data_IF_271790352698
#
_entry.id   IF_271790352698
#
_cell.length_a   1.000
_cell.length_b   1.000
_cell.length_c   1.000
_cell.angle_alpha   90.00
_cell.angle_beta   90.00
_cell.angle_gamma   90.00
#
_symmetry.space_group_name_H-M   'P 1'
#
loop_
_entity.id
_entity.type
_entity.pdbx_description
1 polymer ?
#
# COMPACT_ATOMS: atom_id res chain seq x y z
N UNK A 1 31.94 12.63 4.96
CA UNK A 1 31.09 13.04 6.45
C UNK A 1 30.00 14.16 6.58
N UNK A 2 30.09 14.79 6.13
CA UNK A 2 28.77 16.39 6.43
C UNK A 2 27.45 15.86 4.77
N UNK A 3 27.56 15.00 4.21
CA UNK A 3 26.54 14.70 3.56
C UNK A 3 25.55 13.46 4.54
N UNK A 4 26.92 12.54 5.02
CA UNK A 4 26.10 11.13 6.08
C UNK A 4 25.54 11.67 7.18
N UNK A 5 25.78 13.03 7.57
CA UNK A 5 24.97 13.78 9.26
C UNK A 5 23.94 14.28 8.45
N UNK A 6 23.88 15.36 7.18
CA UNK A 6 22.85 15.38 6.73
C UNK A 6 21.72 14.73 6.31
N UNK A 7 22.28 13.16 6.05
CA UNK A 7 21.16 12.08 5.36
C UNK A 7 20.56 11.99 6.88
N UNK A 8 21.48 11.19 7.79
CA UNK A 8 20.45 11.06 9.02
C UNK A 8 19.98 11.83 9.72
N UNK A 9 20.18 13.10 9.74
CA UNK A 9 19.50 14.15 10.17
C UNK A 9 17.95 14.33 9.30
N UNK A 10 17.86 13.75 8.18
CA UNK A 10 17.09 13.99 7.07
C UNK A 10 15.90 12.79 7.71
N UNK A 11 16.20 11.47 7.42
CA UNK A 11 15.76 10.67 8.42
C UNK A 11 15.03 10.41 9.66
N UNK A 12 15.79 11.17 10.33
CA UNK A 12 14.97 11.12 12.12
C UNK A 12 14.02 12.48 11.87
N UNK A 13 13.83 13.41 11.33
CA UNK A 13 12.82 14.86 10.70
C UNK A 13 11.96 13.38 10.06
N UNK A 14 11.98 13.16 9.03
CA UNK A 14 10.95 11.78 8.36
C UNK A 14 10.32 11.41 9.48
N UNK A 15 10.94 10.10 10.35
CA UNK A 15 10.19 9.72 11.04
C UNK A 15 9.68 10.53 12.36
N UNK A 16 9.93 11.68 12.57
CA UNK A 16 9.93 12.62 13.70
C UNK A 16 8.15 13.04 12.73
N UNK A 17 8.09 13.61 11.72
CA UNK A 17 7.33 13.59 10.92
C UNK A 17 5.72 12.87 10.71
N UNK A 18 6.34 11.53 10.79
CA UNK A 18 5.52 10.58 10.55
C UNK A 18 4.97 10.14 11.61
N UNK A 19 5.34 10.38 12.44
CA UNK A 19 4.97 9.46 14.04
C UNK A 19 4.18 10.54 14.72
N UNK A 20 4.60 12.08 13.96
CA UNK A 20 3.02 13.25 14.76
C UNK A 20 2.25 12.55 14.03
N UNK A 21 2.52 12.11 12.15
CA UNK A 21 0.83 12.03 11.74
C UNK A 21 0.14 10.59 12.76
N UNK A 22 0.97 9.64 12.90
CA UNK A 22 0.17 8.64 13.73
C UNK A 22 -0.16 8.67 14.94
N UNK A 23 0.90 9.75 15.94
CA UNK A 23 0.08 10.19 16.96
C UNK A 23 -1.38 11.26 17.07
N UNK A 24 -1.43 12.12 15.98
CA UNK A 24 -2.77 12.62 16.27
C UNK A 24 -3.49 11.44 15.13
N UNK A 25 -3.41 10.66 14.25
CA UNK A 25 -4.64 9.19 13.79
C UNK A 25 -4.54 9.04 15.06
N UNK A 26 -3.73 8.66 16.39
CA UNK A 26 -4.89 8.08 17.32
C UNK A 26 -5.09 8.89 18.24
N UNK A 27 -5.58 10.33 18.33
CA UNK A 27 -5.89 11.13 19.17
C UNK A 27 -5.12 11.41 19.87
N UNK A 28 -3.90 12.11 19.66
CA UNK A 28 -2.98 12.31 20.70
C UNK A 28 -2.50 11.47 21.47
N UNK A 29 -2.81 9.78 21.66
CA UNK A 29 -2.23 8.79 22.63
C UNK A 29 -1.17 8.40 21.96
N UNK A 30 -0.05 8.05 22.49
CA UNK A 30 1.15 7.22 21.97
C UNK A 30 1.08 5.83 22.30
N UNK A 31 1.30 5.20 21.41
CA UNK A 31 1.30 3.54 21.76
C UNK A 31 1.42 3.08 23.37
N UNK A 32 0.91 2.52 24.20
CA UNK A 32 1.52 2.06 25.24
C UNK A 32 3.11 1.13 24.13
N UNK A 33 4.60 1.59 24.78
CA UNK A 33 5.49 1.27 24.74
C UNK A 33 5.26 -0.15 26.22
N UNK A 34 5.64 -1.29 26.05
CA UNK A 34 5.89 -2.47 26.90
C UNK A 34 7.23 -2.14 27.86
N UNK A 35 7.39 -1.52 28.50
CA UNK A 35 8.52 -0.81 29.34
C UNK A 35 9.12 -2.25 30.20
N UNK A 36 10.04 -2.58 30.16
CA UNK A 36 10.76 -4.07 31.09
C UNK A 36 10.90 -3.89 32.32
N UNK A 37 9.94 -3.12 33.03
CA UNK A 37 10.26 -3.16 34.50
C UNK A 37 9.39 -3.25 35.33
N UNK A 38 9.37 -3.86 36.69
CA UNK A 38 7.89 -3.74 37.24
C UNK A 38 7.37 -2.72 37.77
N UNK A 39 6.07 -3.21 37.59
CA UNK A 39 4.90 -2.31 37.49
C UNK A 39 5.03 -1.53 38.78
N UNK A 40 4.42 -0.41 39.00
CA UNK A 40 4.17 0.25 39.97
C UNK A 40 2.75 0.57 40.29
N UNK A 41 2.35 0.83 41.31
CA UNK A 41 0.54 1.35 41.71
C UNK A 41 0.35 2.71 40.78
N UNK A 42 1.03 3.08 40.45
CA UNK A 42 0.79 4.26 40.06
C UNK A 42 0.45 3.94 38.39
N UNK A 43 1.15 2.52 37.81
CA UNK A 43 0.37 2.11 36.00
C UNK A 43 -0.12 1.11 36.47
N UNK A 44 -0.60 0.54 37.15
CA UNK A 44 -1.86 -0.14 37.57
C UNK A 44 -3.05 0.74 37.43
N UNK A 45 -2.98 1.86 38.38
CA UNK A 45 -4.30 2.82 38.60
C UNK A 45 -4.22 3.47 36.80
N UNK A 46 -3.41 4.05 36.39
CA UNK A 46 -3.27 4.40 35.20
C UNK A 46 -3.75 3.95 34.00
N UNK A 47 -3.42 2.37 34.29
CA UNK A 47 -4.11 1.50 33.17
C UNK A 47 -5.43 1.24 33.31
N UNK A 48 -6.54 1.59 34.30
CA UNK A 48 -7.32 0.86 34.66
C UNK A 48 -8.44 2.54 34.83
N UNK A 49 -7.72 3.47 34.12
CA UNK A 49 -8.28 5.03 33.83
C UNK A 49 -8.05 5.11 32.39
N UNK A 50 -6.81 4.38 31.96
CA UNK A 50 -6.64 4.97 30.34
C UNK A 50 -7.84 4.35 29.85
N UNK A 51 -8.64 4.48 28.60
CA UNK A 51 -9.53 4.31 27.87
C UNK A 51 -8.57 3.12 27.07
N UNK A 52 -8.91 1.81 26.98
CA UNK A 52 -8.73 0.99 26.34
C UNK A 52 -9.07 0.63 24.99
N UNK A 53 -9.78 1.97 24.00
CA UNK A 53 -10.04 1.99 23.03
C UNK A 53 -9.42 3.46 22.45
N UNK A 54 -8.93 3.76 21.29
CA UNK A 54 -8.19 4.40 20.81
C UNK A 54 -9.42 5.48 19.99
N UNK A 55 -9.66 5.80 19.70
CA UNK A 55 -10.56 6.44 18.67
C UNK A 55 -9.65 7.01 17.40
N UNK A 56 -10.25 6.13 16.62
CA UNK A 56 -9.39 6.94 15.13
C UNK A 56 -9.97 8.37 14.64
N UNK A 57 -9.20 8.91 14.13
CA UNK A 57 -9.48 10.42 12.92
C UNK A 57 -10.24 9.58 12.06
N UNK A 58 -11.64 9.80 11.37
CA UNK A 58 -12.44 9.26 10.66
C UNK A 58 -12.92 10.48 9.31
N UNK A 59 -13.13 9.92 8.42
CA UNK A 59 -13.29 11.00 7.08
C UNK A 59 -12.84 12.12 7.35
N UNK A 60 -13.37 13.49 7.83
CA UNK A 60 -13.03 15.16 7.52
C UNK A 60 -11.24 15.19 8.79
N UNK A 61 -11.53 14.09 9.68
CA UNK A 61 -10.40 14.32 10.80
C UNK A 61 -9.09 13.73 9.51
N UNK A 62 -9.11 12.70 8.89
CA UNK A 62 -7.65 12.73 8.26
C UNK A 62 -7.34 13.56 7.74
N UNK A 63 -7.80 15.01 7.48
CA UNK A 63 -7.15 16.22 6.82
C UNK A 63 -6.16 16.59 8.21
N UNK A 64 -6.16 15.94 8.89
CA UNK A 64 -5.07 16.79 10.18
C UNK A 64 -3.88 15.83 9.84
N UNK A 65 -3.95 14.69 9.60
CA UNK A 65 -2.52 13.71 9.49
C UNK A 65 -1.53 14.43 8.36
N UNK A 66 -2.93 14.96 6.92
CA UNK A 66 -2.00 15.06 5.85
C UNK A 66 -0.94 16.05 6.06
N UNK A 67 -1.06 17.31 6.92
CA UNK A 67 0.18 18.34 6.85
C UNK A 67 1.52 17.65 7.46
N UNK A 68 1.72 16.57 7.94
CA UNK A 68 2.51 16.05 8.80
C UNK A 68 3.10 15.43 7.61
N UNK A 69 2.67 14.08 7.02
CA UNK A 69 3.16 13.41 5.93
C UNK A 69 3.62 13.78 4.77
N UNK A 70 2.88 15.17 4.70
CA UNK A 70 3.01 16.22 3.15
C UNK A 70 4.87 17.00 3.94
N UNK A 71 4.86 16.86 5.31
CA UNK A 71 5.91 17.51 5.67
C UNK A 71 7.50 16.15 5.68
N UNK A 72 6.92 15.03 5.81
CA UNK A 72 7.80 13.53 5.55
C UNK A 72 8.23 13.38 4.53
N UNK A 73 6.82 14.08 3.43
CA UNK A 73 7.76 13.11 1.78
C UNK A 73 8.44 14.65 1.84
N UNK A 74 8.55 15.47 1.96
CA UNK A 74 9.22 16.98 1.29
C UNK A 74 10.93 16.75 2.32
N UNK A 75 10.73 15.90 3.12
CA UNK A 75 12.13 15.36 4.01
C UNK A 75 12.92 14.40 3.58
N UNK A 76 12.11 13.25 3.50
CA UNK A 76 13.16 12.35 2.36
C UNK A 76 11.92 11.90 1.09
N UNK A 77 12.02 12.36 -0.01
CA UNK A 77 11.41 12.09 -1.05
C UNK A 77 11.37 10.83 -1.92
N UNK A 78 12.80 9.94 -1.20
CA UNK A 78 13.07 8.56 -1.75
C UNK A 78 12.28 7.79 -0.62
N UNK A 79 11.45 7.59 0.46
CA UNK A 79 10.52 6.98 1.11
C UNK A 79 9.59 7.21 0.64
N UNK A 80 9.13 5.96 -0.21
CA UNK A 80 8.09 5.85 -0.96
C UNK A 80 6.66 5.97 -0.61
N UNK A 81 7.04 4.56 1.18
CA UNK A 81 5.97 4.48 2.02
C UNK A 81 5.22 5.55 2.29
N UNK A 82 5.50 6.89 2.66
CA UNK A 82 5.08 7.49 3.41
C UNK A 82 4.08 7.98 2.43
N UNK A 83 4.34 8.09 0.79
CA UNK A 83 3.52 8.60 -0.44
C UNK A 83 2.38 7.57 -0.48
N UNK A 84 2.79 6.34 -0.20
CA UNK A 84 1.27 5.21 -0.02
C UNK A 84 0.90 5.40 0.88
N UNK A 85 1.14 5.62 2.01
CA UNK A 85 0.26 6.17 3.21
C UNK A 85 -0.46 7.13 2.83
N UNK A 86 0.23 8.24 2.32
CA UNK A 86 -0.62 9.66 2.01
C UNK A 86 -1.72 9.24 0.99
N UNK A 87 -1.30 9.10 -0.08
CA UNK A 87 -2.05 8.45 -1.28
C UNK A 87 -3.07 7.37 -0.39
N UNK A 88 -3.18 6.37 0.93
CA UNK A 88 -4.59 5.33 0.96
C UNK A 88 -4.96 6.28 1.51
N UNK A 89 -4.34 7.30 2.59
CA UNK A 89 -5.57 8.40 3.21
C UNK A 89 -6.26 9.12 2.85
N UNK A 90 -5.92 9.34 1.63
CA UNK A 90 -6.46 10.00 0.65
C UNK A 90 -7.95 9.75 0.14
N UNK A 91 -7.04 8.77 -0.58
CA UNK A 91 -8.11 7.75 -1.44
C UNK A 91 -9.09 7.22 -0.73
N UNK A 92 -8.78 6.56 0.44
CA UNK A 92 -9.75 6.12 1.24
C UNK A 92 -10.83 6.51 2.65
N UNK A 93 -9.97 7.72 3.32
CA UNK A 93 -10.67 7.73 3.81
C UNK A 93 -11.37 9.59 3.62
N UNK A 94 -10.43 10.00 2.68
CA UNK A 94 -10.56 11.59 2.62
C UNK A 94 -11.36 11.65 1.59
N UNK A 95 -12.13 10.60 0.84
CA UNK A 95 -12.42 9.96 -0.55
C UNK A 95 -12.34 11.50 -1.40
N UNK A 96 -10.90 11.66 -1.52
CA UNK A 96 -10.05 12.39 -2.66
C UNK A 96 -8.92 11.48 -3.20
N UNK A 97 -9.75 10.90 -4.32
CA UNK A 97 -8.30 10.05 -5.21
C UNK A 97 -8.19 10.67 -5.84
N UNK A 98 -8.14 11.92 -6.36
CA UNK A 98 -7.43 12.57 -7.41
C UNK A 98 -6.18 13.60 -6.99
N UNK A 99 -6.06 13.82 -5.59
CA UNK A 99 -5.30 14.25 -4.71
C UNK A 99 -4.00 12.83 -4.25
N UNK A 100 -4.88 11.76 -4.01
CA UNK A 100 -3.67 10.48 -3.76
C UNK A 100 -3.67 10.54 -5.24
N UNK A 101 -3.51 10.25 -6.10
CA UNK A 101 -3.15 10.30 -7.75
C UNK A 101 -1.92 11.45 -7.56
N UNK A 102 -2.23 12.66 -7.41
CA UNK A 102 -1.31 13.55 -7.57
C UNK A 102 0.29 13.74 -6.16
N UNK A 103 -0.06 12.80 -5.02
CA UNK A 103 0.86 12.52 -4.25
C UNK A 103 1.70 11.57 -5.47
N UNK A 104 1.17 10.26 -5.50
CA UNK A 104 2.34 9.35 -6.36
C UNK A 104 2.79 10.14 -7.63
N UNK A 105 2.00 10.64 -8.19
CA UNK A 105 2.77 11.74 -9.55
C UNK A 105 3.77 12.68 -8.56
N UNK A 106 3.74 13.29 -7.37
CA UNK A 106 4.96 13.87 -6.56
C UNK A 106 5.89 12.47 -6.63
N UNK A 107 5.58 11.21 -6.00
CA UNK A 107 6.66 10.18 -5.65
C UNK A 107 7.63 9.94 -7.06
N UNK A 108 6.79 9.93 -8.41
CA UNK A 108 7.26 9.60 -9.31
C UNK A 108 8.39 10.56 -9.83
N UNK A 109 8.31 12.01 -9.78
CA UNK A 109 9.23 12.59 -9.89
C UNK A 109 10.57 12.09 -9.28
N UNK A 110 10.48 11.96 -8.28
CA UNK A 110 12.01 11.25 -7.18
C UNK A 110 12.71 9.95 -7.79
N UNK A 111 11.23 9.50 -7.80
CA UNK A 111 11.37 7.71 -8.12
C UNK A 111 10.88 7.54 -9.49
N UNK A 112 11.49 7.84 -10.43
CA UNK A 112 10.67 7.71 -12.03
C UNK A 112 10.78 6.49 -12.36
N UNK A 113 11.18 5.48 -12.07
CA UNK A 113 11.19 3.76 -12.18
C UNK A 113 10.79 3.10 -11.28
N UNK A 114 10.05 3.67 -10.08
CA UNK A 114 9.53 2.85 -9.27
C UNK A 114 8.49 2.12 -9.50
N UNK A 115 8.41 0.56 -9.71
CA UNK A 115 7.01 -0.07 -10.28
C UNK A 115 6.32 0.13 -9.13
N UNK A 116 6.34 -0.19 -7.96
CA UNK A 116 5.36 0.23 -6.52
C UNK A 116 4.59 1.28 -6.71
N UNK A 117 4.84 2.33 -7.50
CA UNK A 117 4.25 3.82 -7.51
C UNK A 117 3.54 3.59 -8.66
N UNK A 118 3.86 2.76 -9.51
CA UNK A 118 2.91 2.74 -10.79
C UNK A 118 1.94 1.39 -10.47
N UNK A 119 1.97 0.57 -9.32
CA UNK A 119 0.94 -0.39 -8.75
C UNK A 119 -0.55 0.60 -8.56
N UNK A 120 0.67 1.07 -7.08
CA UNK A 120 -0.86 2.24 -6.39
C UNK A 120 -1.40 3.30 -7.52
N UNK A 121 -0.56 3.81 -8.40
CA UNK A 121 -1.30 4.55 -9.37
C UNK A 121 -2.56 3.53 -9.99
N UNK A 122 -2.37 2.60 -10.18
CA UNK A 122 -2.98 1.99 -10.91
C UNK A 122 -4.72 1.27 -10.44
N UNK A 123 -3.74 1.00 -8.99
CA UNK A 123 -5.05 0.90 -8.04
C UNK A 123 -6.13 2.09 -7.88
N UNK A 124 -5.84 3.55 -7.81
CA UNK A 124 -6.23 4.73 -7.62
C UNK A 124 -6.89 4.91 -8.91
N UNK A 125 -6.60 4.52 -9.50
CA UNK A 125 -7.33 4.97 -11.32
C UNK A 125 -8.51 3.55 -11.38
N UNK A 126 -8.77 2.34 -10.62
CA UNK A 126 -9.79 1.69 -10.45
C UNK A 126 -10.38 2.22 -9.45
N UNK A 127 -10.20 2.63 -8.41
CA UNK A 127 -11.26 3.19 -7.46
C UNK A 127 -12.23 4.44 -8.27
N UNK A 128 -11.11 5.37 -9.34
CA UNK A 128 -11.66 6.15 -10.20
C UNK A 128 -12.65 5.89 -11.46
N UNK A 129 -12.75 4.44 -11.90
CA UNK A 129 -13.35 4.04 -12.85
C UNK A 129 -12.41 4.27 -13.79
N UNK A 130 -11.19 4.90 -14.09
CA UNK A 130 -10.34 4.81 -15.42
C UNK A 130 -9.58 4.11 -15.55
N UNK A 131 -10.30 2.99 -16.17
CA UNK A 131 -10.21 1.61 -16.65
C UNK A 131 -8.84 1.85 -17.79
N UNK A 132 -8.77 2.59 -18.92
CA UNK A 132 -7.37 2.68 -19.37
C UNK A 132 -6.05 3.18 -18.68
N UNK A 133 -6.50 4.18 -17.95
CA UNK A 133 -5.08 4.45 -17.29
C UNK A 133 -4.70 3.49 -16.26
N UNK A 134 -5.37 2.85 -15.50
CA UNK A 134 -5.23 1.30 -14.78
C UNK A 134 -4.43 0.32 -15.74
N UNK A 135 -4.78 0.47 -16.57
CA UNK A 135 -4.26 -0.95 -17.80
C UNK A 135 -2.50 -0.20 -17.86
N UNK A 136 -2.86 0.93 -18.57
CA UNK A 136 -1.16 1.48 -18.37
C UNK A 136 -0.06 1.53 -17.19
N UNK A 137 -0.89 2.18 -16.28
CA UNK A 137 -0.04 1.87 -14.95
C UNK A 137 0.50 0.76 -14.29
N UNK A 138 -0.18 -0.55 -14.83
CA UNK A 138 0.14 -1.68 -14.44
C UNK A 138 1.09 -1.94 -15.39
N UNK A 139 0.93 -2.14 -16.96
CA UNK A 139 1.99 -1.88 -17.87
C UNK A 139 3.50 -1.57 -17.21
N UNK A 140 3.00 0.09 -17.15
CA UNK A 140 4.15 0.81 -16.70
C UNK A 140 4.87 0.02 -15.62
N UNK A 141 4.31 -0.61 -14.67
CA UNK A 141 5.30 -1.48 -13.39
C UNK A 141 5.94 -2.55 -13.87
N UNK A 142 4.82 -3.44 -14.39
CA UNK A 142 5.49 -4.87 -14.91
C UNK A 142 6.92 -3.52 -15.94
N UNK A 143 7.20 -2.91 -16.55
CA UNK A 143 8.16 -2.42 -17.31
C UNK A 143 9.27 -1.92 -16.47
N UNK A 144 9.04 -1.07 -15.03
CA UNK A 144 9.75 -0.95 -14.25
C UNK A 144 10.00 -2.05 -13.36
N UNK A 145 9.89 -2.94 -13.26
CA UNK A 145 10.08 -4.12 -12.95
C UNK A 145 11.91 -4.31 -12.55
N UNK A 146 11.74 -4.02 -11.36
CA UNK A 146 13.78 -4.61 -10.47
C UNK A 146 14.24 -5.46 -11.61
N UNK A 147 15.59 -5.36 -12.43
CA UNK A 147 16.58 -6.24 -12.86
C UNK A 147 16.91 -6.99 -11.84
N UNK A 148 17.32 -8.70 -12.38
CA UNK A 148 17.37 -9.37 -11.54
C UNK A 148 17.76 -9.41 -10.11
N UNK A 149 18.84 -9.04 -10.05
CA UNK A 149 19.69 -8.79 -8.25
C UNK A 149 18.86 -8.01 -7.42
N UNK A 150 17.86 -7.38 -7.88
CA UNK A 150 17.01 -6.61 -6.94
C UNK A 150 15.29 -7.60 -7.45
N UNK A 151 15.43 -8.41 -7.89
CA UNK A 151 14.04 -8.59 -8.68
C UNK A 151 13.92 -9.97 -7.75
N UNK A 152 14.81 -10.90 -6.74
CA UNK A 152 14.59 -11.75 -6.10
C UNK A 152 14.31 -11.89 -4.58
N UNK A 153 13.86 -10.19 -4.30
CA UNK A 153 13.51 -9.88 -3.20
C UNK A 153 11.81 -10.32 -2.75
N UNK A 154 11.65 -10.91 -1.57
CA UNK A 154 9.91 -11.21 -1.40
C UNK A 154 9.32 -10.39 -1.76
N UNK A 155 9.40 -8.40 -1.33
CA UNK A 155 8.17 -7.90 -1.73
C UNK A 155 8.65 -7.40 -3.23
N UNK A 156 9.40 -7.78 -3.91
CA UNK A 156 9.86 -7.53 -5.65
C UNK A 156 8.74 -8.32 -5.92
N UNK A 157 9.09 -9.80 -5.93
CA UNK A 157 8.40 -10.52 -6.15
C UNK A 157 6.69 -10.90 -6.20
N UNK A 158 6.13 -10.69 -5.04
CA UNK A 158 4.83 -9.89 -4.32
C UNK A 158 4.31 -8.60 -5.05
N UNK A 159 5.31 -7.96 -5.53
CA UNK A 159 4.78 -6.60 -6.21
C UNK A 159 4.23 -7.11 -7.99
N UNK A 160 5.50 -7.84 -8.22
CA UNK A 160 4.97 -8.25 -9.71
C UNK A 160 3.89 -9.26 -9.88
N UNK A 161 3.69 -9.95 -8.84
CA UNK A 161 2.21 -10.96 -8.89
C UNK A 161 1.57 -10.42 -9.03
N UNK A 162 1.22 -9.04 -7.73
CA UNK A 162 -0.11 -8.43 -7.58
C UNK A 162 -0.26 -7.37 -9.30
N UNK A 163 0.74 -6.49 -9.89
CA UNK A 163 0.78 -5.97 -11.08
C UNK A 163 0.49 -7.24 -12.19
N UNK A 164 0.96 -8.21 -11.98
CA UNK A 164 0.16 -9.75 -13.03
C UNK A 164 -1.32 -9.79 -12.80
N UNK A 165 -1.91 -9.79 -11.26
CA UNK A 165 -2.97 -10.07 -11.30
C UNK A 165 -3.98 -9.44 -11.91
N UNK A 166 -3.70 -7.89 -11.60
CA UNK A 166 -4.93 -7.26 -11.70
C UNK A 166 -4.59 -6.25 -13.24
N UNK A 167 -3.12 -7.01 -13.80
CA UNK A 167 -3.42 -6.91 -15.58
C UNK A 167 -4.15 -8.19 -16.13
N UNK A 168 -4.20 -9.28 -15.81
CA UNK A 168 -5.05 -10.57 -15.72
C UNK A 168 -6.74 -10.26 -15.43
N UNK A 169 -6.54 -9.88 -14.51
CA UNK A 169 -8.55 -9.68 -14.26
C UNK A 169 -8.50 -8.79 -15.40
N UNK A 170 -7.80 -7.78 -15.90
CA UNK A 170 -8.44 -6.68 -16.90
C UNK A 170 -8.47 -7.10 -18.45
N UNK A 171 -7.38 -8.03 -18.59
CA UNK A 171 -7.39 -8.72 -19.85
C UNK A 171 -8.67 -9.44 -20.04
N UNK A 172 -9.34 -10.51 -18.80
CA UNK A 172 -10.39 -11.06 -18.50
C UNK A 172 -11.57 -10.43 -18.91
N UNK A 173 -11.66 -9.05 -18.23
CA UNK A 173 -12.53 -8.08 -18.29
C UNK A 173 -13.07 -7.69 -19.78
N UNK A 174 -11.86 -7.83 -20.45
CA UNK A 174 -11.99 -7.47 -22.08
C UNK A 174 -11.81 -8.60 -22.59
N UNK A 175 -12.08 -9.37 -22.65
CA UNK A 175 -12.49 -10.98 -23.07
C UNK A 175 -11.03 -11.49 -23.71
N UNK A 176 -10.23 -10.98 -23.41
CA UNK A 176 -8.00 -11.40 -23.84
C UNK A 176 -8.04 -12.75 -22.75
N UNK A 177 -8.25 -13.64 -22.98
CA UNK A 177 -8.46 -14.41 -22.57
C UNK A 177 -6.77 -15.07 -22.85
N UNK A 178 -6.13 -15.07 -23.22
CA UNK A 178 -4.57 -15.74 -23.82
C UNK A 178 -3.99 -15.07 -23.23
N UNK A 179 -3.92 -13.78 -22.97
CA UNK A 179 -3.35 -12.60 -22.53
C UNK A 179 -3.95 -12.87 -20.73
N UNK A 180 -4.72 -12.95 -20.28
CA UNK A 180 -5.39 -13.05 -19.18
C UNK A 180 -4.20 -14.55 -18.66
N UNK A 181 -4.22 -15.66 -19.28
CA UNK A 181 -3.97 -17.24 -19.11
C UNK A 181 -2.15 -16.64 -18.69
N UNK A 182 -1.54 -16.21 -19.68
CA UNK A 182 -0.49 -15.78 -19.46
C UNK A 182 0.39 -15.12 -18.43
N UNK A 183 -0.32 -13.71 -18.16
CA UNK A 183 -0.22 -13.49 -16.55
C UNK A 183 -0.25 -14.28 -15.67
N UNK A 184 -1.44 -15.03 -15.90
CA UNK A 184 -1.47 -16.24 -14.30
C UNK A 184 -0.93 -17.14 -14.23
N UNK A 185 -0.35 -17.77 -15.40
CA UNK A 185 1.05 -18.61 -15.19
C UNK A 185 2.09 -18.34 -14.97
N UNK A 186 2.48 -16.51 -15.51
CA UNK A 186 3.65 -15.74 -14.85
C UNK A 186 3.54 -16.33 -13.47
N UNK A 187 2.25 -15.56 -12.83
CA UNK A 187 2.27 -15.77 -11.33
C UNK A 187 2.32 -16.86 -10.59
N UNK A 188 2.27 -18.60 -10.92
CA UNK A 188 2.77 -19.38 -11.05
C UNK A 188 3.91 -19.99 -10.54
N UNK A 189 4.69 -19.47 -12.07
CA UNK A 189 6.42 -19.54 -12.00
C UNK A 189 7.06 -18.78 -10.56
N UNK A 190 6.26 -17.69 -10.51
CA UNK A 190 7.35 -17.15 -9.42
C UNK A 190 6.53 -17.55 -7.88
N UNK A 191 5.41 -18.33 -7.65
CA UNK A 191 4.53 -18.44 -6.96
C UNK A 191 3.79 -19.98 -7.00
N UNK A 192 4.44 -20.77 -6.90
CA UNK A 192 3.97 -22.32 -7.40
C UNK A 192 2.93 -22.84 -6.63
N UNK A 193 3.15 -22.58 -5.62
CA UNK A 193 1.96 -22.38 -4.24
C UNK A 193 0.61 -21.63 -4.32
N UNK A 194 0.65 -20.75 -5.11
CA UNK A 194 -0.83 -20.44 -5.33
C UNK A 194 -1.85 -21.03 -6.53
N UNK A 195 -2.16 -22.25 -5.82
CA UNK A 195 -2.36 -23.59 -6.78
C UNK A 195 -4.10 -22.76 -7.08
N UNK A 196 -4.86 -21.97 -6.06
CA UNK A 196 -6.13 -21.79 -6.44
C UNK A 196 -6.44 -21.01 -7.85
N UNK A 197 -5.15 -20.69 -8.33
CA UNK A 197 -4.84 -19.90 -10.05
C UNK A 197 -5.32 -20.73 -11.26
N UNK A 198 -4.62 -22.29 -11.05
CA UNK A 198 -4.94 -23.43 -12.10
C UNK A 198 -6.51 -23.27 -12.17
N UNK A 199 -7.74 -23.36 -11.47
CA UNK A 199 -8.84 -23.49 -11.50
C UNK A 199 -9.25 -22.40 -12.42
N UNK A 200 -9.22 -21.13 -12.28
CA UNK A 200 -9.24 -20.08 -13.20
C UNK A 200 -8.97 -19.91 -14.03
N UNK A 201 -7.27 -20.50 -14.72
CA UNK A 201 -6.79 -20.58 -15.70
C UNK A 201 -7.87 -21.78 -16.95
N UNK A 202 -7.87 -22.85 -15.97
CA UNK A 202 -8.95 -23.72 -16.48
C UNK A 202 -10.36 -23.24 -17.14
N UNK A 203 -10.66 -22.40 -16.04
CA UNK A 203 -11.72 -21.81 -16.52
C UNK A 203 -12.14 -21.07 -17.79
N UNK A 204 -11.00 -20.45 -17.67
CA UNK A 204 -10.55 -19.22 -19.04
C UNK A 204 -10.44 -20.47 -20.41
N UNK A 205 -9.43 -21.10 -20.06
CA UNK A 205 -9.54 -21.96 -21.62
C UNK A 205 -10.28 -22.63 -22.06
N UNK A 206 -11.49 -23.32 -21.03
CA UNK A 206 -12.47 -24.04 -21.47
C UNK A 206 -13.95 -23.36 -22.07
N UNK A 207 -13.65 -21.62 -22.18
CA UNK A 207 -14.35 -20.75 -22.04
C UNK A 207 -15.51 -20.62 -21.80
N UNK A 208 -15.40 -21.15 -19.73
CA UNK A 208 -16.29 -20.60 -18.76
C UNK A 208 -15.85 -19.43 -18.47
N UNK A 209 -16.78 -18.86 -17.65
CA UNK A 209 -17.15 -17.75 -17.06
C UNK A 209 -16.55 -18.14 -15.93
N UNK A 210 -15.30 -17.55 -15.44
CA UNK A 210 -14.55 -18.01 -13.95
C UNK A 210 -15.68 -18.05 -13.18
N UNK A 211 -15.52 -18.74 -11.79
CA UNK A 211 -16.90 -19.00 -11.05
C UNK A 211 -16.91 -17.69 -10.42
N UNK A 212 -15.65 -16.95 -9.84
CA UNK A 212 -15.66 -15.46 -10.00
C UNK A 212 -15.52 -14.57 -11.03
N UNK A 213 -16.33 -13.06 -11.11
CA UNK A 213 -16.54 -12.79 -12.28
C UNK A 213 -15.01 -11.54 -11.79
N UNK A 214 -14.28 -11.25 -13.06
CA UNK A 214 -12.74 -10.06 -12.76
C UNK A 214 -13.16 -8.95 -11.82
N UNK A 215 -14.33 -8.78 -12.66
CA UNK A 215 -14.65 -7.11 -11.55
C UNK A 215 -15.15 -7.18 -10.40
N UNK A 216 -15.76 -8.62 -9.89
CA UNK A 216 -15.87 -8.65 -8.45
C UNK A 216 -14.34 -9.24 -7.73
N UNK A 217 -13.54 -9.91 -8.27
CA UNK A 217 -12.47 -10.38 -7.43
C UNK A 217 -11.32 -9.06 -7.16
N UNK A 218 -11.37 -7.95 -8.28
CA UNK A 218 -10.26 -7.06 -7.77
C UNK A 218 -11.27 -5.98 -7.09
N UNK A 219 -12.47 -5.91 -6.76
CA UNK A 219 -13.45 -4.92 -6.06
C UNK A 219 -13.06 -5.56 -5.02
N UNK A 220 -12.92 -6.80 -4.45
CA UNK A 220 -12.90 -7.41 -3.51
C UNK A 220 -10.92 -7.23 -2.82
N UNK A 221 -10.27 -7.54 -4.10
CA UNK A 221 -9.06 -7.01 -3.57
C UNK A 221 -8.39 -5.68 -2.92
N UNK A 222 -9.24 -4.88 -3.58
CA UNK A 222 -9.49 -3.41 -3.39
C UNK A 222 -9.52 -3.36 -1.55
N UNK A 223 -10.88 -3.48 -1.83
CA UNK A 223 -11.70 -3.44 -0.01
C UNK A 223 -10.26 -4.46 0.95
N UNK A 224 -10.08 -5.87 0.25
CA UNK A 224 -9.18 -6.68 1.89
C UNK A 224 -7.74 -5.67 1.30
N UNK A 225 -6.94 -5.31 0.40
CA UNK A 225 -5.48 -4.49 0.58
C UNK A 225 -6.57 -2.82 0.97
N UNK A 226 -7.17 -2.49 1.37
CA UNK A 226 -7.58 -1.36 2.15
C UNK A 226 -7.94 -1.75 3.72
N UNK A 227 -8.17 -2.99 3.84
CA UNK A 227 -8.17 -3.13 5.52
C UNK A 227 -7.36 -3.88 6.01
N UNK A 228 -6.11 -4.42 5.28
CA UNK A 228 -4.93 -4.58 5.68
C UNK A 228 -3.95 -3.34 6.10
N UNK A 229 -4.11 -2.46 5.12
CA UNK A 229 -3.20 -1.27 5.17
C UNK A 229 -3.78 -0.46 6.59
N UNK A 230 -5.19 -0.56 6.61
CA UNK A 230 -5.72 0.19 7.64
C UNK A 230 -5.02 -0.73 8.92
N UNK A 231 -5.00 -1.83 8.96
CA UNK A 231 -4.91 -2.50 10.42
C UNK A 231 -3.50 -2.81 10.89
N UNK A 232 -2.44 -2.69 9.28
CA UNK A 232 -1.06 -2.36 10.07
C UNK A 232 -0.89 -1.31 10.31
N UNK A 233 -1.53 0.36 10.18
CA UNK A 233 -1.46 1.16 10.84
C UNK A 233 -1.98 1.29 12.02
N UNK A 234 -2.80 0.81 13.01
CA UNK A 234 -3.19 0.15 14.00
C UNK A 234 -1.64 -0.67 15.37
N UNK A 235 -1.37 -1.64 14.33
CA UNK A 235 -0.44 -2.43 14.82
C UNK A 235 1.00 -2.04 14.96
N UNK A 236 1.25 -1.07 14.50
CA UNK A 236 2.87 -0.94 14.20
C UNK A 236 3.64 -1.28 15.92
N UNK A 237 3.81 -2.85 16.40
CA UNK A 237 5.44 -2.75 17.45
C UNK A 237 5.82 -1.30 17.23
N UNK A 238 6.28 -0.53 18.18
CA UNK A 238 7.55 -0.11 18.42
C UNK A 238 8.58 -0.84 18.00
N UNK A 239 9.21 -0.67 16.90
CA UNK A 239 10.80 -1.28 16.61
C UNK A 239 11.31 -0.93 17.32
N UNK A 240 12.56 -1.73 17.94
CA UNK A 240 13.71 -1.02 18.93
C UNK A 240 14.61 -0.06 18.58
#
# INVERSE_FOLDING_TARGET
>A
MAERLLGESKVALTWYFYHQADTYFHGGWEHTRHEAFKKSIYQNLAGDISPRYHIHLSGSEVKEIMPWLRLATLTDPHDIRIFFDSAFWLAHDAKRPDLAEEVLLSAQVDNPFNYQVQLERGRIFLIQNKIDEAKRAFDAGLAFWPSKDKADTETAMDGKARLLLYRALLHEADGKKDEAISNLQEILRLFPERVYLLSRIDDLKEGKEPSLLASKVWSDMLKHDMSKQSENHCNHPGED
#
